data_IF_766497607865
#
_entry.id   IF_766497607865
#
_cell.length_a   1.000
_cell.length_b   1.000
_cell.length_c   1.000
_cell.angle_alpha   90.00
_cell.angle_beta   90.00
_cell.angle_gamma   90.00
#
_symmetry.space_group_name_H-M   'P 1'
#
loop_
_entity.id
_entity.type
_entity.pdbx_description
1 polymer ?
#
# COMPACT_ATOMS: atom_id res chain seq x y z
N UNK A 1 17.81 -4.04 17.38
CA UNK A 1 17.70 -2.73 17.32
C UNK A 1 18.22 -2.69 15.99
N UNK A 2 19.32 -2.89 15.27
CA UNK A 2 19.78 -2.86 13.93
C UNK A 2 18.74 -3.80 13.21
N UNK A 3 18.41 -4.87 13.33
CA UNK A 3 17.65 -5.35 12.39
C UNK A 3 16.44 -4.94 12.12
N UNK A 4 15.54 -4.51 13.21
CA UNK A 4 14.48 -3.38 12.91
C UNK A 4 15.00 -2.44 11.72
N UNK A 5 15.82 -2.04 11.93
CA UNK A 5 16.35 -0.69 11.12
C UNK A 5 16.70 -1.22 9.79
N UNK A 6 17.02 -2.31 9.89
CA UNK A 6 17.05 -2.88 8.39
C UNK A 6 15.84 -3.47 7.55
N UNK A 7 15.06 -3.93 8.03
CA UNK A 7 13.70 -3.92 7.96
C UNK A 7 13.06 -3.05 7.56
N UNK A 8 12.86 -1.48 8.23
CA UNK A 8 12.51 -0.39 7.43
C UNK A 8 12.79 0.27 6.31
N UNK A 9 14.41 -0.35 6.38
CA UNK A 9 14.84 0.55 5.34
C UNK A 9 14.78 0.02 3.98
N UNK A 10 14.54 -1.80 4.22
CA UNK A 10 14.60 -2.66 3.12
C UNK A 10 13.44 -2.47 2.43
N UNK A 11 12.12 -2.22 3.46
CA UNK A 11 10.54 -2.13 2.99
C UNK A 11 10.59 -1.18 2.16
N UNK A 12 10.96 0.20 2.79
CA UNK A 12 10.86 1.34 2.49
C UNK A 12 11.69 1.72 1.16
N UNK A 13 12.88 1.41 0.82
CA UNK A 13 13.78 1.63 -1.08
C UNK A 13 13.77 0.42 -1.72
N UNK A 14 14.23 -1.10 -1.09
CA UNK A 14 14.88 -1.98 -1.51
C UNK A 14 13.58 -2.94 -2.04
N UNK A 15 12.87 -3.50 -0.95
CA UNK A 15 12.03 -3.89 -1.50
C UNK A 15 10.35 -3.28 -1.72
N UNK A 16 10.54 -2.18 -2.24
CA UNK A 16 9.60 -1.43 -2.62
C UNK A 16 8.33 -2.40 -2.94
N UNK A 17 7.31 -2.80 -2.86
CA UNK A 17 6.61 -4.23 -3.13
C UNK A 17 5.40 -2.91 -4.30
N UNK A 18 5.68 -1.71 -4.25
CA UNK A 18 4.59 -1.24 -5.28
C UNK A 18 5.28 -1.09 -6.30
N UNK A 19 6.70 -0.74 -6.80
CA UNK A 19 7.71 -1.14 -7.74
C UNK A 19 8.04 -2.76 -8.46
N UNK A 20 8.47 -3.08 -7.39
CA UNK A 20 9.07 -4.58 -7.72
C UNK A 20 8.11 -5.81 -7.66
N UNK A 21 6.56 -5.34 -7.23
CA UNK A 21 5.65 -6.70 -7.32
C UNK A 21 4.54 -5.63 -7.67
N UNK A 22 4.68 -5.09 -8.27
CA UNK A 22 3.33 -4.30 -9.06
C UNK A 22 2.25 -4.10 -8.07
N UNK A 23 2.44 -4.46 -6.65
CA UNK A 23 1.01 -4.59 -5.98
C UNK A 23 0.22 -2.67 -5.58
N UNK A 24 -0.69 -2.75 -5.32
CA UNK A 24 -1.29 -1.01 -5.00
C UNK A 24 -1.62 -0.39 -6.61
N UNK A 25 -1.35 -0.26 -7.54
CA UNK A 25 -1.41 0.06 -8.74
C UNK A 25 -2.95 0.58 -9.00
N UNK A 26 -4.27 0.06 -8.28
CA UNK A 26 -5.46 0.71 -8.60
C UNK A 26 -5.18 1.96 -8.00
N UNK A 27 -5.26 2.09 -6.89
CA UNK A 27 -5.15 3.16 -6.18
C UNK A 27 -3.87 4.48 -6.98
N UNK A 28 -2.94 3.76 -7.31
CA UNK A 28 -1.61 4.39 -7.81
C UNK A 28 -2.41 5.33 -9.17
N UNK A 29 -2.78 4.12 -10.27
CA UNK A 29 -3.24 5.09 -11.20
C UNK A 29 -4.53 5.67 -11.03
N UNK A 30 -5.70 5.70 -9.68
CA UNK A 30 -6.42 6.47 -10.37
C UNK A 30 -6.68 7.76 -9.20
N UNK A 31 -5.76 7.61 -8.54
CA UNK A 31 -5.94 9.56 -6.89
C UNK A 31 -4.43 10.05 -7.75
N UNK A 32 -3.66 9.07 -8.40
CA UNK A 32 -2.41 10.37 -8.06
C UNK A 32 -2.45 11.39 -9.27
N UNK A 33 -3.37 12.17 -9.34
CA UNK A 33 -3.78 13.52 -10.14
C UNK A 33 -3.30 14.95 -9.51
N UNK A 34 -3.09 15.03 -8.11
CA UNK A 34 -2.41 15.97 -7.39
C UNK A 34 -2.27 15.53 -6.10
N UNK A 35 -1.04 16.05 -5.97
CA UNK A 35 -0.15 15.83 -4.78
C UNK A 35 -0.76 15.71 -3.90
N UNK A 36 -2.17 16.74 -3.33
CA UNK A 36 -2.54 16.62 -1.78
C UNK A 36 -3.49 15.49 -1.82
N UNK A 37 -3.87 15.33 -2.93
CA UNK A 37 -4.89 13.45 -2.88
C UNK A 37 -3.97 12.45 -2.58
N UNK A 38 -2.60 12.67 -3.44
CA UNK A 38 -1.65 11.33 -3.08
C UNK A 38 -1.21 11.23 -1.94
N UNK A 39 -1.05 12.31 -0.84
CA UNK A 39 -0.51 12.78 0.18
C UNK A 39 -1.96 12.16 1.00
N UNK A 40 -3.27 12.88 0.85
CA UNK A 40 -3.69 12.56 2.32
C UNK A 40 -4.19 11.01 1.59
N UNK A 41 -4.51 10.31 0.81
CA UNK A 41 -4.72 8.38 0.50
C UNK A 41 -3.27 8.12 0.77
N UNK A 42 -2.16 8.59 0.71
CA UNK A 42 -1.13 7.49 1.65
C UNK A 42 -1.09 7.45 2.65
N UNK A 43 -1.51 8.55 3.26
CA UNK A 43 -1.77 8.99 4.92
C UNK A 43 -2.58 7.79 5.32
N UNK A 44 -3.67 7.95 4.62
CA UNK A 44 -4.83 7.02 5.47
C UNK A 44 -4.34 5.31 4.58
N UNK A 45 -3.95 5.54 3.37
CA UNK A 45 -3.58 3.83 3.28
C UNK A 45 -2.58 3.09 4.57
N UNK A 46 -1.77 4.01 4.97
CA UNK A 46 -0.26 3.83 5.81
C UNK A 46 -1.59 3.20 7.30
N UNK A 47 -2.23 4.19 7.57
CA UNK A 47 -3.23 3.54 8.93
C UNK A 47 -3.80 2.75 9.20
N UNK A 48 -4.49 2.04 7.72
CA UNK A 48 -5.57 0.81 7.49
C UNK A 48 -4.34 -0.06 7.13
N UNK A 49 -2.81 0.06 6.52
CA UNK A 49 -2.49 -1.38 6.46
C UNK A 49 -1.77 -1.90 7.62
N UNK A 50 -1.16 -0.70 8.45
CA UNK A 50 -0.29 -1.27 9.64
C UNK A 50 -1.85 -1.98 10.18
N UNK A 51 -3.30 -1.08 10.73
CA UNK A 51 -4.31 -2.05 11.27
C UNK A 51 -4.18 -3.37 10.79
N UNK A 52 -4.49 -3.40 9.58
CA UNK A 52 -4.73 -4.77 9.03
C UNK A 52 -3.27 -5.84 8.99
N UNK A 53 -2.49 -5.18 9.12
CA UNK A 53 -1.16 -6.26 9.10
C UNK A 53 -1.18 -6.96 10.43
N UNK A 54 -1.60 -6.02 11.73
CA UNK A 54 -1.57 -6.43 13.00
C UNK A 54 -2.69 -7.24 13.41
N UNK A 55 -3.75 -6.76 12.86
CA UNK A 55 -5.04 -7.52 12.99
C UNK A 55 -5.12 -9.33 12.53
N UNK A 56 -4.60 -9.02 11.13
CA UNK A 56 -4.37 -10.30 10.40
C UNK A 56 -3.03 -11.34 10.69
N UNK A 57 -2.26 -10.87 11.50
CA UNK A 57 -1.45 -11.44 12.15
C UNK A 57 -1.72 -12.13 13.62
N UNK A 58 -2.74 -11.30 14.45
CA UNK A 58 -2.81 -11.72 15.48
C UNK A 58 -4.23 -13.16 15.48
N UNK A 59 -4.71 -13.08 14.12
CA UNK A 59 -5.53 -13.70 13.66
C UNK A 59 -4.85 -14.95 13.20
N UNK A 60 -4.26 -14.89 12.41
CA UNK A 60 -3.03 -15.87 11.87
C UNK A 60 -2.66 -16.99 13.10
N UNK A 61 -1.97 -16.29 14.18
CA UNK A 61 -1.71 -17.53 15.12
C UNK A 61 -2.61 -17.72 15.93
N UNK A 62 -3.26 -17.12 16.37
CA UNK A 62 -4.39 -17.54 17.53
C UNK A 62 -5.65 -18.40 16.63
N UNK A 63 -6.41 -18.18 15.28
CA UNK A 63 -7.02 -18.48 15.23
C UNK A 63 -6.40 -19.82 14.16
N UNK A 64 -6.10 -19.18 13.10
CA UNK A 64 -5.64 -20.04 11.63
C UNK A 64 -4.41 -21.49 11.97
N UNK A 65 -3.68 -21.42 13.14
CA UNK A 65 -2.30 -21.81 13.13
C UNK A 65 -3.55 -22.82 14.04
N UNK A 66 -4.04 -22.63 15.34
CA UNK A 66 -4.53 -24.03 16.02
C UNK A 66 -5.51 -24.83 15.93
N UNK A 67 -6.65 -24.19 14.72
CA UNK A 67 -7.59 -24.56 13.49
C UNK A 67 -6.65 -25.51 12.77
N UNK A 68 -5.52 -25.45 12.24
CA UNK A 68 -4.92 -25.82 11.30
C UNK A 68 -5.61 -25.51 9.91
N UNK A 69 -5.91 -24.15 9.70
CA UNK A 69 -6.66 -23.74 8.59
C UNK A 69 -6.30 -22.97 7.59
N UNK A 70 -4.32 -22.97 7.46
CA UNK A 70 -3.35 -22.05 7.21
C UNK A 70 -3.93 -22.52 5.31
N UNK A 71 -4.67 -22.66 5.06
CA UNK A 71 -4.45 -22.77 3.38
C UNK A 71 -6.09 -21.72 2.78
N UNK A 72 -6.25 -21.51 4.41
CA UNK A 72 -7.50 -20.07 3.83
C UNK A 72 -6.84 -18.65 4.00
N UNK A 73 -5.42 -18.51 4.23
CA UNK A 73 -5.44 -17.45 5.19
C UNK A 73 -5.65 -16.47 4.24
N UNK A 74 -6.09 -16.17 3.25
CA UNK A 74 -6.02 -15.55 2.13
C UNK A 74 -7.75 -14.56 2.14
N UNK A 75 -8.66 -15.92 2.27
CA UNK A 75 -9.79 -15.82 2.42
C UNK A 75 -10.02 -14.84 3.62
N UNK A 76 -9.45 -15.61 4.57
CA UNK A 76 -10.18 -14.87 5.94
C UNK A 76 -9.55 -13.25 6.00
N UNK A 77 -8.11 -13.00 5.63
CA UNK A 77 -7.72 -12.00 5.18
C UNK A 77 -8.29 -10.81 5.06
N UNK A 78 -8.82 -11.27 3.48
CA UNK A 78 -9.59 -10.34 2.74
C UNK A 78 -10.50 -10.28 3.56
N UNK A 79 -11.69 -10.63 4.53
CA UNK A 79 -12.79 -10.58 5.17
C UNK A 79 -12.60 -9.87 6.25
N UNK A 80 -11.78 -9.76 6.98
CA UNK A 80 -10.87 -9.07 7.91
C UNK A 80 -10.58 -7.49 7.71
N UNK A 81 -9.71 -7.54 6.42
CA UNK A 81 -9.52 -6.24 5.66
C UNK A 81 -10.71 -5.87 5.51
N UNK A 82 -11.83 -6.34 4.96
CA UNK A 82 -13.08 -5.29 4.32
C UNK A 82 -13.87 -5.26 5.68
N UNK A 83 -13.61 -6.03 6.40
CA UNK A 83 -14.58 -6.05 7.75
C UNK A 83 -14.43 -4.51 8.40
N UNK A 84 -12.54 -4.33 8.48
CA UNK A 84 -11.71 -3.62 9.55
C UNK A 84 -12.11 -1.98 8.85
N UNK A 85 -12.08 -2.06 7.52
CA UNK A 85 -12.22 -0.75 6.75
C UNK A 85 -13.81 -0.50 6.63
N UNK A 86 -14.86 -1.37 6.59
CA UNK A 86 -15.75 -0.98 6.70
C UNK A 86 -16.41 -0.78 8.52
N UNK A 87 -15.56 -0.73 9.03
CA UNK A 87 -15.98 -0.05 10.47
C UNK A 87 -15.18 1.20 10.63
N UNK A 88 -13.84 1.41 10.11
CA UNK A 88 -13.39 2.90 10.11
C UNK A 88 -14.17 3.62 8.95
N UNK A 89 -14.90 3.04 7.90
CA UNK A 89 -15.58 4.43 7.28
C UNK A 89 -17.02 4.51 7.96
N UNK A 90 -17.53 3.59 8.61
CA UNK A 90 -18.72 4.07 9.48
C UNK A 90 -18.35 4.70 10.74
N UNK A 91 -17.27 4.69 11.58
CA UNK A 91 -16.62 5.38 12.20
C UNK A 91 -16.26 6.80 11.59
N UNK A 92 -15.65 6.82 10.79
CA UNK A 92 -15.60 8.02 10.11
C UNK A 92 -17.03 8.92 9.72
N UNK A 93 -17.80 8.04 9.18
CA UNK A 93 -18.92 8.86 8.74
C UNK A 93 -19.91 9.45 10.19
N UNK A 94 -19.61 8.81 11.11
CA UNK A 94 -20.21 9.66 12.26
C UNK A 94 -19.69 10.95 13.18
N UNK A 95 -18.52 10.42 13.25
CA UNK A 95 -17.10 11.72 13.05
C UNK A 95 -17.24 13.20 12.56
N UNK A 96 -16.68 12.74 11.06
CA UNK A 96 -16.43 13.50 10.64
C UNK A 96 -17.02 13.52 9.06
N UNK A 97 -18.59 14.29 8.70
CA UNK A 97 -18.73 14.02 7.52
C UNK A 97 -17.87 14.62 6.35
N UNK A 98 -17.01 15.79 7.26
CA UNK A 98 -16.07 16.38 5.56
C UNK A 98 -15.01 15.62 5.57
N UNK A 99 -14.60 14.66 6.20
CA UNK A 99 -13.74 13.96 6.03
C UNK A 99 -14.00 12.50 4.69
N UNK A 100 -15.14 11.84 5.66
CA UNK A 100 -15.65 11.39 5.08
C UNK A 100 -16.61 11.27 3.49
N UNK A 101 -16.53 12.62 3.16
CA UNK A 101 -17.23 13.16 1.57
C UNK A 101 -15.42 12.90 0.69
N UNK A 102 -14.44 13.83 1.39
CA UNK A 102 -13.12 13.25 0.30
C UNK A 102 -12.35 12.82 0.39
N UNK A 103 -12.42 11.54 1.48
CA UNK A 103 -12.00 10.00 2.05
C UNK A 103 -12.64 8.83 1.21
N UNK A 104 -14.61 9.08 1.51
CA UNK A 104 -15.51 7.81 0.74
C UNK A 104 -15.57 7.64 -0.67
N UNK A 105 -15.26 8.49 -1.23
CA UNK A 105 -14.94 8.06 -3.11
C UNK A 105 -13.49 6.91 -3.04
N UNK A 106 -12.71 6.79 -2.09
CA UNK A 106 -11.42 6.44 -2.09
C UNK A 106 -11.42 5.12 -1.16
N UNK A 107 -12.55 5.52 -0.11
CA UNK A 107 -12.23 4.27 0.59
C UNK A 107 -12.60 2.70 -0.23
N UNK A 108 -13.01 2.74 -0.81
CA UNK A 108 -13.53 1.18 -1.36
C UNK A 108 -12.37 0.73 -2.64
N UNK A 109 -11.27 1.81 -3.01
CA UNK A 109 -10.08 1.55 -3.79
C UNK A 109 -9.05 1.50 -2.10
N UNK A 110 -9.32 1.61 -1.29
CA UNK A 110 -8.15 1.25 -0.11
C UNK A 110 -8.33 -0.45 0.28
N UNK A 111 -9.79 -0.52 0.25
CA UNK A 111 -10.61 -1.73 0.67
C UNK A 111 -9.80 -3.32 -0.11
N UNK A 112 -10.00 -2.83 -1.35
CA UNK A 112 -9.77 -3.99 -2.31
C UNK A 112 -7.77 -3.81 -2.78
N UNK A 113 -7.69 -2.95 -1.84
CA UNK A 113 -6.16 -2.80 -2.74
C UNK A 113 -5.13 -4.12 -2.11
N UNK A 114 -4.47 -4.38 -3.42
CA UNK A 114 -3.99 -5.63 -3.05
C UNK A 114 -2.49 -5.47 -2.45
N UNK A 115 -2.29 -4.24 -2.13
CA UNK A 115 -0.53 -3.74 -1.39
C UNK A 115 -1.33 -4.36 0.18
N UNK A 116 -2.31 -3.55 0.38
CA UNK A 116 -2.66 -3.98 1.88
C UNK A 116 -2.99 -5.55 2.20
N UNK A 117 -3.46 -6.25 1.07
CA UNK A 117 -3.51 -8.12 1.13
C UNK A 117 -1.73 -8.57 1.30
N UNK A 118 -0.67 -8.01 0.20
CA UNK A 118 0.66 -8.54 -0.04
C UNK A 118 1.47 -8.14 1.40
N UNK A 119 1.15 -7.51 1.95
CA UNK A 119 2.09 -6.78 2.43
C UNK A 119 1.55 -7.69 3.78
N UNK A 120 0.26 -7.86 4.29
CA UNK A 120 0.12 -9.05 5.51
C UNK A 120 0.34 -10.32 4.69
N UNK A 121 0.36 -11.07 4.07
CA UNK A 121 0.63 -12.41 3.19
C UNK A 121 2.21 -12.57 3.52
N UNK A 122 3.22 -11.23 3.01
CA UNK A 122 4.71 -11.41 3.20
C UNK A 122 4.86 -11.09 4.79
N UNK A 123 4.50 -10.47 5.32
CA UNK A 123 4.87 -10.55 6.65
C UNK A 123 4.52 -11.83 7.35
N UNK A 124 3.41 -12.45 7.28
CA UNK A 124 3.13 -13.77 7.34
C UNK A 124 4.27 -14.88 7.38
N UNK A 125 4.54 -15.01 5.34
CA UNK A 125 5.55 -15.77 5.22
C UNK A 125 6.94 -15.37 5.50
N UNK A 126 7.12 -14.42 5.95
CA UNK A 126 8.50 -14.34 6.85
C UNK A 126 8.71 -14.78 8.27
N UNK A 127 7.25 -15.10 8.79
CA UNK A 127 7.42 -15.76 9.92
C UNK A 127 7.89 -14.41 11.21
N UNK A 128 7.67 -13.10 10.74
CA UNK A 128 7.82 -11.76 11.54
C UNK A 128 7.15 -11.77 13.04
N UNK A 129 7.68 -11.37 14.20
CA UNK A 129 6.95 -11.36 15.28
C UNK A 129 6.32 -10.35 14.80
N UNK A 130 5.16 -9.99 16.18
CA UNK A 130 4.42 -9.39 15.92
C UNK A 130 5.05 -7.65 15.84
N UNK A 131 6.51 -7.73 16.41
CA UNK A 131 6.51 -6.21 16.52
C UNK A 131 7.73 -5.88 15.55
N UNK A 132 7.72 -6.93 14.62
CA UNK A 132 8.86 -6.67 13.61
C UNK A 132 7.99 -6.64 12.28
N UNK A 133 5.85 -7.19 12.40
CA UNK A 133 4.95 -6.96 11.22
C UNK A 133 4.76 -5.56 11.76
N UNK A 134 4.85 -4.84 12.63
CA UNK A 134 4.45 -3.42 13.23
C UNK A 134 5.36 -2.42 12.18
N UNK A 135 6.57 -2.84 12.57
CA UNK A 135 7.77 -2.20 12.05
C UNK A 135 7.71 -2.22 10.60
N UNK A 136 7.92 -3.52 9.65
CA UNK A 136 7.72 -4.03 8.17
C UNK A 136 6.35 -3.22 7.81
N UNK A 137 4.99 -3.08 8.30
CA UNK A 137 4.09 -2.62 7.41
C UNK A 137 4.04 -0.83 7.96
N UNK A 138 4.54 -0.67 8.75
CA UNK A 138 4.48 1.09 8.73
C UNK A 138 6.16 1.41 7.21
N UNK A 139 7.23 0.25 7.68
CA UNK A 139 7.87 0.52 6.53
C UNK A 139 7.50 0.23 4.96
N UNK A 140 6.88 -0.53 4.98
CA UNK A 140 5.76 -0.99 3.32
C UNK A 140 4.90 0.47 3.26
N UNK A 141 4.10 0.84 3.98
CA UNK A 141 3.19 1.65 4.25
C UNK A 141 3.95 3.28 3.28
N UNK A 142 5.17 3.06 4.40
CA UNK A 142 5.91 4.52 3.91
C UNK A 142 6.28 4.65 2.80
N UNK A 143 6.97 3.47 1.89
CA UNK A 143 7.27 3.18 0.80
C UNK A 143 6.27 3.19 0.09
N UNK A 144 4.93 2.92 0.09
CA UNK A 144 3.98 3.09 -0.94
C UNK A 144 3.51 4.78 -0.81
N UNK A 145 3.57 5.33 0.27
CA UNK A 145 3.07 6.72 0.13
C UNK A 145 4.60 7.28 -0.39
N UNK A 146 5.91 7.47 -0.71
CA UNK A 146 7.04 7.74 -1.49
C UNK A 146 6.31 7.82 -2.42
N UNK A 147 6.28 6.37 -3.29
CA UNK A 147 6.04 6.24 -4.34
C UNK A 147 5.17 6.90 -5.11
N UNK A 148 4.02 6.98 -4.23
CA UNK A 148 2.65 7.43 -4.59
C UNK A 148 2.96 9.22 -5.12
N UNK A 149 3.66 9.79 -4.11
CA UNK A 149 3.85 11.33 -3.97
C UNK A 149 5.09 11.42 -4.79
N UNK A 150 5.74 11.04 -5.52
CA UNK A 150 6.91 10.77 -6.69
C UNK A 150 6.19 10.65 -7.91
N UNK A 151 5.29 10.28 -7.62
CA UNK A 151 4.60 9.74 -9.28
C UNK A 151 3.16 10.52 -9.45
N UNK A 152 2.72 11.15 -8.24
CA UNK A 152 1.98 12.12 -8.25
C UNK A 152 2.28 13.63 -9.01
N UNK A 153 3.97 13.53 -8.35
CA UNK A 153 4.65 14.95 -9.02
C UNK A 153 5.06 14.78 -10.39
N UNK A 154 5.35 13.41 -10.90
CA UNK A 154 5.65 13.38 -12.13
C UNK A 154 4.42 13.14 -13.09
N UNK A 155 3.52 12.89 -12.99
CA UNK A 155 1.70 13.15 -13.72
C UNK A 155 2.18 14.34 -13.45
N UNK A 156 2.16 15.60 -12.78
CA UNK A 156 2.02 16.65 -12.36
C UNK A 156 2.69 17.64 -13.92
N UNK A 157 4.03 17.50 -13.66
CA UNK A 157 4.75 18.32 -14.75
C UNK A 157 4.51 17.28 -16.17
N UNK A 158 4.54 15.94 -16.61
CA UNK A 158 3.62 15.51 -17.81
C UNK A 158 2.83 16.20 -18.11
N UNK A 159 1.37 16.65 -17.37
CA UNK A 159 0.49 16.95 -17.72
C UNK A 159 0.63 18.24 -18.05
N UNK A 160 1.64 19.35 -18.46
CA UNK A 160 2.28 20.96 -18.43
C UNK A 160 2.77 20.57 -19.92
N UNK A 161 3.31 19.29 -20.43
CA UNK A 161 3.95 19.18 -21.36
C UNK A 161 3.27 18.82 -22.65
N UNK A 162 3.84 18.86 -23.62
CA UNK A 162 2.94 18.96 -25.07
C UNK A 162 3.37 17.22 -25.51
N UNK A 163 2.55 16.25 -25.06
CA UNK A 163 1.75 15.31 -25.40
C UNK A 163 1.21 15.33 -26.75
N UNK A 164 1.86 14.13 -27.77
CA UNK A 164 0.78 13.96 -28.71
C UNK A 164 -0.65 12.90 -28.10
N UNK A 165 -1.61 13.54 -28.43
CA UNK A 165 -3.37 12.87 -28.21
C UNK A 165 -3.30 11.27 -27.40
N UNK A 166 -2.35 10.55 -28.78
CA UNK A 166 -2.23 9.08 -28.56
C UNK A 166 -1.74 8.93 -27.29
N UNK A 167 -0.91 9.54 -26.69
CA UNK A 167 -0.41 9.30 -25.59
C UNK A 167 -0.37 9.86 -24.16
N UNK A 168 -1.82 10.55 -24.33
CA UNK A 168 -2.61 11.40 -23.27
C UNK A 168 -3.05 10.73 -21.98
N UNK A 169 -3.10 11.14 -20.68
CA UNK A 169 -3.91 9.78 -19.91
C UNK A 169 -3.04 8.66 -19.11
N UNK A 170 -3.79 7.82 -19.40
CA UNK A 170 -3.43 6.51 -18.91
C UNK A 170 -2.05 5.98 -19.97
N UNK A 171 -1.97 6.19 -21.02
CA UNK A 171 -0.82 5.06 -21.69
C UNK A 171 0.72 6.10 -20.89
N UNK A 172 0.70 7.39 -20.79
CA UNK A 172 1.73 7.89 -20.18
C UNK A 172 2.27 7.75 -18.76
N UNK A 173 1.19 7.41 -18.26
CA UNK A 173 1.00 6.81 -16.80
C UNK A 173 1.61 5.61 -16.41
N UNK A 174 1.26 4.42 -17.52
CA UNK A 174 1.63 3.26 -17.50
C UNK A 174 3.42 3.16 -17.74
N UNK A 175 3.77 4.02 -18.84
CA UNK A 175 5.44 4.07 -18.76
C UNK A 175 5.84 4.44 -18.32
N UNK A 176 5.08 5.59 -17.96
CA UNK A 176 6.47 6.11 -16.53
C UNK A 176 6.64 5.38 -15.16
N UNK A 177 5.25 4.76 -15.02
CA UNK A 177 5.68 3.63 -13.46
C UNK A 177 6.26 2.82 -14.19
N UNK A 178 6.48 1.96 -15.36
CA UNK A 178 7.13 1.21 -15.93
C UNK A 178 8.91 1.53 -15.98
N UNK A 179 9.24 2.55 -15.89
CA UNK A 179 10.13 3.47 -16.16
C UNK A 179 11.11 3.55 -14.58
N UNK A 180 9.95 4.14 -13.85
CA UNK A 180 10.18 4.07 -12.64
C UNK A 180 10.66 2.84 -11.84
N UNK A 181 9.95 1.77 -12.28
CA UNK A 181 9.75 0.58 -11.45
C UNK A 181 11.31 0.30 -12.15
N UNK A 182 11.52 0.28 -12.91
CA UNK A 182 13.31 -0.14 -13.32
C UNK A 182 14.02 0.42 -12.82
N UNK A 183 13.73 2.08 -12.65
CA UNK A 183 15.35 2.69 -11.83
C UNK A 183 15.37 2.17 -10.13
N UNK A 184 13.78 1.63 -9.53
CA UNK A 184 13.91 1.32 -8.40
C UNK A 184 14.65 0.15 -8.52
N UNK A 185 14.35 -1.12 -10.00
CA UNK A 185 14.56 -2.30 -9.20
C UNK A 185 16.46 -2.08 -9.60
N UNK A 186 17.61 -0.92 -9.96
CA UNK A 186 18.51 -0.85 -9.43
C UNK A 186 19.17 -0.81 -8.23
N UNK A 187 18.21 -0.13 -7.86
CA UNK A 187 18.75 -0.34 -6.25
C UNK A 187 18.48 -1.94 -5.59
N UNK A 188 17.48 -2.81 -6.11
CA UNK A 188 17.60 -4.17 -5.38
C UNK A 188 19.23 -4.84 -5.73
N UNK A 189 19.90 -4.61 -6.64
CA UNK A 189 21.22 -5.37 -6.79
C UNK A 189 22.43 -4.52 -6.01
N UNK A 190 21.84 -3.55 -4.61
CA UNK A 190 22.82 -2.98 -4.07
C UNK A 190 22.38 -3.92 -2.61
N UNK A 191 21.56 -4.64 -2.56
CA UNK A 191 21.15 -4.69 -1.14
C UNK A 191 21.06 -6.81 -1.40
N UNK A 192 21.85 -7.29 -2.43
CA UNK A 192 21.89 -8.60 -2.13
C UNK A 192 23.35 -9.34 -1.68
#
# INVERSE_FOLDING_TARGET
>A
MTELGLILFGALLVNNFVLAQFLGLCPFMGITRSLDTALATGLATTFVLTLAAISSHVLYHYVLVPLQLTYLNIIVFIVVIAGLVQLIQLYLKATSPILHQVLGVYLPLITSNCAVLGVTLLAINQDLTLLATFVFAVGAAAGFTLVMVLFGALREQLAQGQLPLAFQGTPIALISAGLMSLAFMGFQGIGS
#
